data_IF_570571038409
#
_entry.id   IF_570571038409
#
_cell.length_a   1.000
_cell.length_b   1.000
_cell.length_c   1.000
_cell.angle_alpha   90.00
_cell.angle_beta   90.00
_cell.angle_gamma   90.00
#
_symmetry.space_group_name_H-M   'P 1'
#
loop_
_entity.id
_entity.type
_entity.pdbx_description
1 polymer ?
#
# COMPACT_ATOMS: atom_id res chain seq x y z
N UNK A 1 -13.59 1.61 -3.79
CA UNK A 1 -14.32 1.13 -2.31
C UNK A 1 -12.62 1.35 -1.84
N UNK A 2 -12.28 2.26 -0.76
CA UNK A 2 -10.95 2.95 -0.24
C UNK A 2 -10.32 3.57 -0.95
N UNK A 3 -9.64 4.38 -0.77
CA UNK A 3 -8.51 5.63 -1.67
C UNK A 3 -8.08 5.69 -2.74
N UNK A 4 -8.54 4.83 -3.50
CA UNK A 4 -8.22 4.42 -4.88
C UNK A 4 -9.67 4.10 -5.97
N UNK A 5 -9.24 4.63 -6.97
CA UNK A 5 -10.45 4.61 -8.32
C UNK A 5 -10.09 4.67 -9.97
N UNK A 6 -10.90 5.20 -10.39
CA UNK A 6 -10.95 5.78 -11.88
C UNK A 6 -11.80 6.84 -11.92
N UNK A 7 -10.99 7.72 -12.89
CA UNK A 7 -11.79 9.22 -13.00
C UNK A 7 -11.53 9.05 -14.71
N UNK A 8 -12.75 9.32 -15.20
CA UNK A 8 -12.52 10.40 -16.43
C UNK A 8 -12.14 11.32 -16.61
N UNK A 9 -10.77 11.64 -17.60
CA UNK A 9 -10.50 13.07 -17.91
C UNK A 9 -10.19 13.33 -19.29
N UNK A 10 -9.58 14.58 -19.91
CA UNK A 10 -9.61 14.85 -20.85
C UNK A 10 -7.89 15.74 -20.66
N UNK A 11 -7.57 14.83 -21.54
CA UNK A 11 -5.75 15.18 -21.41
C UNK A 11 -6.04 16.23 -22.90
N UNK A 12 -5.26 17.53 -22.11
CA UNK A 12 -4.55 18.86 -23.23
C UNK A 12 -5.78 19.06 -24.06
N UNK A 13 -7.03 19.21 -24.39
CA UNK A 13 -7.93 19.73 -24.64
C UNK A 13 -9.07 18.61 -26.04
N UNK A 14 -8.37 16.97 -25.73
CA UNK A 14 -9.29 16.25 -26.54
C UNK A 14 -10.76 16.25 -26.13
N UNK A 15 -11.59 15.70 -27.17
CA UNK A 15 -12.57 15.54 -27.52
C UNK A 15 -13.04 14.28 -26.70
N UNK A 16 -12.58 13.27 -26.66
CA UNK A 16 -12.33 11.82 -26.13
C UNK A 16 -12.11 11.98 -24.25
N UNK A 17 -12.33 11.43 -23.57
CA UNK A 17 -12.07 10.91 -22.50
C UNK A 17 -11.33 10.04 -22.15
N UNK A 18 -10.23 10.57 -21.52
CA UNK A 18 -9.62 8.73 -21.15
C UNK A 18 -10.13 8.67 -19.63
N UNK A 19 -10.14 7.22 -19.10
CA UNK A 19 -10.24 6.70 -18.27
C UNK A 19 -8.63 6.12 -17.45
N UNK A 20 -8.53 6.71 -16.46
CA UNK A 20 -6.71 7.09 -15.64
C UNK A 20 -7.52 6.82 -14.35
N UNK A 21 -6.01 5.79 -13.37
CA UNK A 21 -6.25 5.72 -12.03
C UNK A 21 -5.74 6.91 -11.10
N UNK A 22 -6.68 6.90 -10.48
CA UNK A 22 -6.79 8.05 -9.24
C UNK A 22 -6.53 7.70 -8.19
N UNK A 23 -5.68 8.41 -6.86
CA UNK A 23 -5.16 7.94 -5.73
C UNK A 23 -6.20 8.65 -4.60
N UNK A 24 -6.44 8.90 -3.29
CA UNK A 24 -7.29 9.41 -2.28
C UNK A 24 -6.22 9.79 -1.23
N UNK A 25 -6.89 10.78 -0.37
CA UNK A 25 -6.58 10.87 0.78
C UNK A 25 -5.25 10.47 1.31
N UNK A 26 -4.16 10.95 0.54
CA UNK A 26 -2.57 10.80 0.42
C UNK A 26 -1.65 11.58 2.51
N UNK A 27 -1.30 10.58 2.59
CA UNK A 27 -0.44 11.25 3.92
C UNK A 27 1.19 11.19 3.28
N UNK A 28 1.55 12.27 2.25
CA UNK A 28 2.70 12.04 1.66
C UNK A 28 4.30 12.47 2.17
N UNK A 29 5.12 11.60 2.13
CA UNK A 29 6.44 12.37 2.32
C UNK A 29 7.19 11.96 1.43
N UNK A 30 8.75 12.03 1.15
CA UNK A 30 10.04 11.48 1.28
C UNK A 30 10.36 10.46 1.83
N UNK A 31 10.05 8.82 1.26
CA UNK A 31 10.15 7.54 1.83
C UNK A 31 10.53 6.71 0.96
N UNK A 32 11.08 5.02 1.38
CA UNK A 32 11.29 3.90 0.82
C UNK A 32 9.57 3.36 -0.20
N UNK A 33 9.79 3.81 -0.95
CA UNK A 33 8.79 2.99 -2.45
C UNK A 33 8.04 1.69 -1.60
N UNK A 34 8.61 1.03 -1.30
CA UNK A 34 8.51 -0.40 -0.59
C UNK A 34 7.41 -0.28 0.56
N UNK A 35 7.19 1.00 1.50
CA UNK A 35 6.20 1.32 2.13
C UNK A 35 4.69 1.61 1.75
N UNK A 36 4.24 2.32 0.19
CA UNK A 36 3.40 2.31 -0.50
C UNK A 36 3.15 0.77 -1.10
N UNK A 37 3.95 0.02 -1.61
CA UNK A 37 3.60 -1.27 -1.68
C UNK A 37 3.50 -1.76 -0.78
N UNK A 38 3.68 -2.23 1.17
CA UNK A 38 3.77 -2.99 1.71
C UNK A 38 2.03 -2.84 2.13
N UNK A 39 1.89 -1.21 1.85
CA UNK A 39 0.43 -0.78 2.66
C UNK A 39 -0.84 -1.45 1.49
N UNK A 40 -0.94 -1.86 0.43
CA UNK A 40 -1.78 -1.96 -0.66
C UNK A 40 -2.09 -3.76 -0.33
N UNK A 41 -1.00 -4.09 0.56
CA UNK A 41 -1.17 -5.76 1.23
C UNK A 41 -2.50 -5.87 2.31
N UNK A 42 -2.39 -4.37 3.36
CA UNK A 42 -3.18 -4.73 4.67
C UNK A 42 -4.67 -4.93 4.62
N UNK A 43 -5.38 -4.39 3.49
CA UNK A 43 -6.75 -4.60 3.58
C UNK A 43 -7.34 -5.44 2.40
N UNK A 44 -6.52 -6.43 2.11
CA UNK A 44 -7.43 -7.51 1.11
C UNK A 44 -6.02 -7.35 -0.27
N UNK A 45 -5.12 -6.58 -0.23
CA UNK A 45 -4.34 -6.33 -1.64
C UNK A 45 -4.53 -5.77 -2.31
N UNK A 46 -4.04 -5.88 -3.66
CA UNK A 46 -4.53 -5.35 -4.96
C UNK A 46 -4.20 -6.83 -5.69
N UNK A 47 -4.86 -6.59 -7.29
CA UNK A 47 -4.74 -7.44 -7.98
C UNK A 47 -3.55 -8.12 -8.44
N UNK A 48 -3.36 -9.26 -8.54
CA UNK A 48 -1.75 -9.84 -9.38
C UNK A 48 -1.45 -8.90 -10.08
N UNK A 49 -2.55 -8.40 -11.48
CA UNK A 49 -1.32 -7.43 -12.62
C UNK A 49 -0.94 -6.01 -11.96
N UNK A 50 -1.41 -5.60 -10.60
CA UNK A 50 -0.60 -4.59 -10.16
C UNK A 50 0.72 -4.85 -10.04
N UNK A 51 1.02 -6.16 -8.95
CA UNK A 51 2.00 -6.17 -8.81
C UNK A 51 3.08 -6.61 -9.85
N UNK A 52 2.57 -7.52 -11.03
CA UNK A 52 3.35 -7.57 -11.67
C UNK A 52 3.49 -6.59 -12.67
N UNK A 53 2.89 -5.93 -12.75
CA UNK A 53 3.42 -4.53 -13.59
C UNK A 53 4.35 -3.93 -12.92
N UNK A 54 4.07 -3.74 -11.09
CA UNK A 54 5.21 -2.73 -10.90
C UNK A 54 6.89 -3.26 -10.66
N UNK A 55 6.73 -4.71 -10.43
CA UNK A 55 7.58 -5.40 -10.73
C UNK A 55 8.49 -5.28 -12.02
N UNK A 56 7.30 -5.16 -12.96
CA UNK A 56 8.51 -5.14 -14.17
C UNK A 56 8.99 -3.43 -14.90
N UNK A 57 8.05 -2.54 -14.18
CA UNK A 57 8.39 -1.10 -14.14
C UNK A 57 9.91 -0.78 -12.86
N UNK A 58 9.73 -1.35 -11.45
CA UNK A 58 10.27 -0.98 -10.73
C UNK A 58 10.61 -2.36 -10.19
N UNK A 59 11.57 -3.37 -10.02
CA UNK A 59 11.79 -4.16 -9.26
C UNK A 59 12.14 -4.16 -8.14
N UNK A 60 11.58 -4.62 -7.13
CA UNK A 60 11.64 -4.40 -5.41
C UNK A 60 12.95 -5.39 -5.06
N UNK A 61 13.96 -5.20 -4.28
CA UNK A 61 15.34 -5.29 -4.33
C UNK A 61 14.69 -6.58 -3.27
N UNK A 62 15.92 -7.42 -3.25
CA UNK A 62 15.88 -8.81 -2.21
C UNK A 62 15.52 -7.77 -0.75
N UNK A 63 15.09 -9.53 -0.19
CA UNK A 63 14.38 -9.04 1.02
C UNK A 63 13.20 -8.49 0.98
N UNK A 64 12.56 -7.70 0.15
CA UNK A 64 11.43 -6.96 0.52
C UNK A 64 10.04 -7.24 1.16
N UNK A 65 10.01 -8.89 1.05
CA UNK A 65 8.99 -9.46 2.15
C UNK A 65 9.22 -9.05 3.27
N UNK A 66 10.41 -9.26 4.03
CA UNK A 66 10.61 -9.40 5.08
C UNK A 66 10.36 -8.20 5.45
N UNK A 67 10.82 -7.34 4.59
CA UNK A 67 10.75 -5.08 5.46
C UNK A 67 9.22 -4.86 5.10
N UNK A 68 8.30 -5.50 4.36
CA UNK A 68 6.89 -5.62 3.93
C UNK A 68 6.07 -5.54 5.16
N UNK A 69 6.54 -6.71 6.67
CA UNK A 69 5.73 -6.53 7.64
C UNK A 69 6.54 -5.26 8.48
N UNK A 70 7.89 -5.04 8.59
CA UNK A 70 7.85 -4.06 9.41
C UNK A 70 7.51 -2.47 8.88
N UNK A 71 7.35 -2.62 7.37
CA UNK A 71 6.32 -1.64 7.05
C UNK A 71 5.12 -1.19 7.05
N UNK A 72 4.74 -2.84 7.20
CA UNK A 72 2.59 -2.73 7.74
C UNK A 72 2.72 -2.45 8.73
N UNK A 73 3.58 -2.44 9.94
CA UNK A 73 3.32 -2.97 11.77
C UNK A 73 3.42 -1.34 11.85
N UNK A 74 3.87 -0.21 10.86
CA UNK A 74 3.16 1.57 11.39
C UNK A 74 2.25 1.54 11.15
N UNK A 75 1.49 1.01 9.71
CA UNK A 75 0.10 0.86 9.62
C UNK A 75 -1.37 0.51 10.95
N UNK A 76 -0.60 -0.93 11.22
CA UNK A 76 -1.27 -1.84 12.27
C UNK A 76 -1.78 -0.83 13.28
N UNK A 77 -0.19 -0.02 13.58
CA UNK A 77 -0.21 0.22 14.76
C UNK A 77 -1.09 1.57 14.80
N UNK A 78 -0.46 2.53 13.94
CA UNK A 78 -1.57 3.43 13.65
C UNK A 78 -3.17 3.43 13.62
N UNK A 79 -3.68 1.76 12.95
CA UNK A 79 -4.94 1.99 13.37
C UNK A 79 -5.63 0.83 14.82
N UNK A 80 -4.65 0.77 15.24
CA UNK A 80 -4.94 0.43 16.79
C UNK A 80 -4.99 1.60 17.49
N UNK A 81 -4.51 2.57 17.35
CA UNK A 81 -4.45 3.84 18.19
C UNK A 81 -5.86 4.81 17.68
N UNK A 82 -6.32 4.61 16.33
CA UNK A 82 -7.34 5.19 15.84
C UNK A 82 -8.97 4.47 16.25
N UNK A 83 -8.62 3.06 16.37
CA UNK A 83 -9.73 2.23 16.11
C UNK A 83 -9.75 1.44 17.16
N UNK A 84 -8.07 0.38 17.99
CA UNK A 84 -8.44 -0.10 18.68
C UNK A 84 -8.82 -1.50 18.57
N UNK A 85 -9.02 -2.49 19.34
CA UNK A 85 -9.19 -3.84 19.23
C UNK A 85 -8.54 -4.71 18.58
N UNK A 86 -8.84 -5.24 17.86
CA UNK A 86 -8.18 -6.50 17.05
C UNK A 86 -6.97 -6.02 16.65
N UNK A 87 -6.69 -5.17 16.27
CA UNK A 87 -5.20 -4.46 15.80
C UNK A 87 -3.77 -4.46 16.42
N UNK A 88 -4.13 -4.25 17.88
CA UNK A 88 -3.63 -4.64 19.00
C UNK A 88 -2.61 -6.31 19.03
N UNK A 89 -3.55 -6.96 18.85
CA UNK A 89 -3.81 -8.47 18.64
C UNK A 89 -2.74 -8.89 17.45
N UNK A 90 -3.01 -7.98 15.92
CA UNK A 90 -2.44 -8.40 15.15
C UNK A 90 -0.76 -7.16 15.12
N UNK A 91 -0.76 -5.98 15.88
CA UNK A 91 0.29 -5.59 16.23
C UNK A 91 1.69 -6.23 16.76
N UNK A 92 1.42 -6.85 17.52
CA UNK A 92 1.89 -8.24 19.20
C UNK A 92 2.43 -9.47 18.02
N UNK A 93 1.42 -9.83 17.10
CA UNK A 93 1.39 -10.79 16.60
C UNK A 93 2.68 -10.70 15.40
N UNK A 94 2.89 -9.54 14.57
CA UNK A 94 3.90 -9.01 13.62
C UNK A 94 5.28 -8.07 14.30
N UNK A 95 5.45 -7.83 15.17
CA UNK A 95 6.30 -7.31 16.04
C UNK A 95 7.10 -8.88 16.82
N UNK A 96 6.27 -10.28 17.10
CA UNK A 96 6.61 -11.42 17.68
C UNK A 96 7.47 -11.67 16.06
N UNK A 97 6.85 -11.52 15.08
CA UNK A 97 7.24 -12.19 13.59
C UNK A 97 8.67 -11.27 12.90
N UNK A 98 8.40 -10.23 13.25
CA UNK A 98 9.86 -9.33 12.95
C UNK A 98 11.75 -9.76 13.84
N UNK A 99 11.04 -10.08 15.48
CA UNK A 99 12.02 -10.63 16.21
C UNK A 99 12.18 -11.74 15.93
N UNK A 100 11.98 -12.95 15.06
CA UNK A 100 12.48 -14.03 14.80
C UNK A 100 13.02 -14.12 13.27
N UNK A 101 13.29 -12.81 12.43
CA UNK A 101 13.42 -12.72 10.95
C UNK A 101 15.44 -12.89 10.71
#
# INVERSE_FOLDING_TARGET
GGNKGYAKVKVNGDEEEEVVPVIFDPATYYGDREADIAMTYVFGGFGSDFYAGYEEEWPLPEGHEKRKTVYNLYHILNHEVLFGGMYRSQARGMIEEILRM
#
